data_IF_809037275598
#
_entry.id   IF_809037275598
#
_cell.length_a   1.000
_cell.length_b   1.000
_cell.length_c   1.000
_cell.angle_alpha   90.00
_cell.angle_beta   90.00
_cell.angle_gamma   90.00
#
_symmetry.space_group_name_H-M   'P 1'
#
loop_
_entity.id
_entity.type
_entity.pdbx_description
1 polymer ?
#
# COMPACT_ATOMS: atom_id res chain seq x y z
N UNK A 1 -2.74 -14.02 65.34
CA UNK A 1 -2.53 -15.83 65.52
C UNK A 1 -2.97 -16.73 64.67
N UNK A 2 -2.87 -17.31 64.16
CA UNK A 2 -2.98 -18.55 63.51
C UNK A 2 -1.71 -18.91 62.39
N UNK A 3 -1.36 -19.58 62.47
CA UNK A 3 0.17 -20.12 60.92
C UNK A 3 -0.27 -20.99 60.41
N UNK A 4 0.24 -21.02 59.11
CA UNK A 4 -0.18 -22.31 57.96
C UNK A 4 1.19 -22.18 57.62
N UNK A 5 1.46 -23.49 57.33
CA UNK A 5 2.81 -23.91 56.69
C UNK A 5 3.30 -24.43 55.50
N UNK A 6 4.67 -23.84 55.04
CA UNK A 6 5.62 -24.35 54.11
C UNK A 6 5.55 -26.39 54.41
N UNK A 7 5.47 -26.91 52.62
CA UNK A 7 6.08 -27.78 52.48
C UNK A 7 7.61 -27.87 52.12
N UNK A 8 8.00 -28.77 53.00
CA UNK A 8 9.87 -28.86 52.69
C UNK A 8 9.86 -29.97 51.69
N UNK A 9 10.42 -29.98 50.08
CA UNK A 9 10.66 -31.44 49.04
C UNK A 9 12.02 -31.37 49.81
N UNK A 10 12.37 -32.63 49.67
CA UNK A 10 13.32 -33.44 49.96
C UNK A 10 13.95 -33.87 48.38
N UNK A 11 15.97 -34.16 48.38
CA UNK A 11 16.26 -34.30 46.91
C UNK A 11 16.48 -36.38 47.30
N UNK A 12 16.07 -36.50 46.44
CA UNK A 12 16.34 -37.92 45.94
C UNK A 12 17.54 -38.30 44.89
N UNK A 13 18.39 -38.92 45.46
CA UNK A 13 19.58 -39.06 44.75
C UNK A 13 19.50 -40.60 44.07
N UNK A 14 19.41 -40.42 42.56
CA UNK A 14 19.88 -41.11 41.64
C UNK A 14 20.89 -41.60 40.77
N UNK A 15 21.53 -42.26 41.26
CA UNK A 15 22.62 -43.30 41.20
C UNK A 15 22.40 -43.72 39.52
N UNK A 16 23.55 -43.50 38.72
CA UNK A 16 23.48 -44.19 37.26
C UNK A 16 24.46 -44.29 37.32
N UNK A 17 24.75 -45.96 37.13
CA UNK A 17 25.87 -46.68 36.94
C UNK A 17 26.24 -46.18 35.10
N UNK A 18 27.43 -45.90 35.04
CA UNK A 18 28.48 -45.90 33.76
C UNK A 18 28.74 -46.96 32.85
N UNK A 19 28.30 -47.92 31.93
CA UNK A 19 28.37 -48.76 31.22
C UNK A 19 29.25 -48.65 30.06
N UNK A 20 30.79 -48.47 29.92
CA UNK A 20 31.64 -48.00 28.73
C UNK A 20 31.10 -48.95 27.56
N UNK A 21 31.12 -48.31 26.65
CA UNK A 21 30.93 -49.28 25.08
C UNK A 21 32.25 -48.40 24.59
N UNK A 22 33.24 -48.89 24.17
CA UNK A 22 33.77 -48.45 23.21
C UNK A 22 33.32 -48.68 21.83
N UNK A 23 32.87 -47.31 20.93
CA UNK A 23 32.63 -47.66 19.98
C UNK A 23 33.67 -46.75 18.84
N UNK A 24 34.40 -47.33 17.74
CA UNK A 24 35.09 -46.52 17.09
C UNK A 24 34.25 -45.75 16.53
N UNK A 25 34.45 -44.26 16.50
CA UNK A 25 33.87 -43.02 15.56
C UNK A 25 34.73 -43.43 14.11
N UNK A 26 34.28 -43.27 13.23
CA UNK A 26 34.48 -43.17 11.80
C UNK A 26 33.66 -41.80 11.72
N UNK A 27 34.54 -40.91 11.17
CA UNK A 27 34.81 -39.37 11.03
C UNK A 27 33.94 -39.55 9.41
N UNK A 28 32.08 -39.07 9.40
CA UNK A 28 31.96 -38.54 8.78
C UNK A 28 32.59 -37.61 7.71
N UNK A 29 32.38 -38.07 6.95
CA UNK A 29 33.10 -36.89 5.28
C UNK A 29 32.20 -35.57 5.38
N UNK A 30 32.63 -34.67 5.76
CA UNK A 30 31.99 -32.80 5.85
C UNK A 30 31.36 -32.73 4.56
N UNK A 31 30.35 -33.01 4.14
CA UNK A 31 29.72 -33.08 2.91
C UNK A 31 29.95 -31.05 3.11
N UNK A 32 31.06 -30.90 1.89
CA UNK A 32 31.28 -29.57 1.58
C UNK A 32 29.88 -29.19 1.15
N UNK A 33 29.21 -28.22 1.89
CA UNK A 33 27.75 -27.25 1.23
C UNK A 33 28.42 -27.01 -0.14
N UNK A 34 27.92 -27.34 -1.39
CA UNK A 34 28.23 -26.79 -2.37
C UNK A 34 27.57 -25.09 -2.63
N UNK A 35 28.85 -24.20 -3.21
CA UNK A 35 27.96 -22.67 -2.65
C UNK A 35 26.64 -22.70 -3.83
N UNK A 36 26.02 -22.04 -2.80
CA UNK A 36 24.63 -22.19 -3.22
C UNK A 36 24.86 -21.56 -4.75
N UNK A 37 23.81 -22.24 -5.79
CA UNK A 37 24.30 -21.82 -7.29
C UNK A 37 24.18 -19.92 -7.21
N UNK A 38 24.12 -18.92 -7.73
CA UNK A 38 24.16 -17.57 -7.95
C UNK A 38 22.29 -17.23 -8.55
N UNK A 39 21.82 -16.98 -7.31
CA UNK A 39 20.44 -17.01 -7.63
C UNK A 39 19.58 -16.47 -8.42
N UNK A 40 18.92 -17.07 -9.97
CA UNK A 40 18.40 -16.40 -11.03
C UNK A 40 18.01 -14.85 -10.73
N UNK A 41 18.99 -13.77 -11.38
CA UNK A 41 18.93 -12.37 -11.57
C UNK A 41 17.58 -11.89 -12.13
N UNK A 42 16.53 -12.92 -12.02
CA UNK A 42 15.54 -12.87 -13.32
C UNK A 42 14.55 -11.95 -12.25
N UNK A 43 14.18 -11.12 -13.05
CA UNK A 43 12.82 -9.41 -12.46
C UNK A 43 11.89 -10.95 -11.64
N UNK A 44 11.68 -10.24 -10.57
CA UNK A 44 10.16 -10.66 -9.64
C UNK A 44 9.34 -9.85 -9.76
N UNK A 45 9.18 -8.34 -10.48
CA UNK A 45 8.02 -7.43 -10.31
C UNK A 45 8.50 -6.88 -12.06
N UNK A 46 7.16 -6.78 -12.22
CA UNK A 46 7.00 -5.97 -13.46
C UNK A 46 6.75 -4.51 -13.08
N UNK A 47 6.48 -3.67 -13.47
CA UNK A 47 6.21 -2.27 -13.69
C UNK A 47 5.78 -1.66 -15.19
N UNK A 48 4.83 -1.77 -15.72
CA UNK A 48 4.61 -1.20 -17.14
C UNK A 48 4.63 0.69 -16.54
N UNK A 49 5.60 1.28 -17.50
CA UNK A 49 4.94 2.45 -17.59
C UNK A 49 4.73 2.81 -18.91
N UNK A 50 3.69 3.76 -18.97
CA UNK A 50 2.78 4.65 -19.71
C UNK A 50 3.39 6.00 -20.56
N UNK A 51 3.82 6.26 -21.18
CA UNK A 51 4.12 8.01 -21.31
C UNK A 51 3.51 8.17 -22.59
N UNK A 52 3.23 9.09 -22.50
CA UNK A 52 2.46 10.39 -23.80
C UNK A 52 2.65 12.00 -23.09
N UNK A 53 3.88 12.68 -24.15
CA UNK A 53 4.19 14.21 -23.50
C UNK A 53 3.15 15.14 -23.63
N UNK A 54 2.34 14.37 -24.34
CA UNK A 54 0.94 15.44 -24.67
C UNK A 54 -0.22 15.02 -23.65
N UNK A 55 -0.29 14.29 -22.51
CA UNK A 55 -1.36 13.86 -21.53
C UNK A 55 -1.16 15.13 -20.77
N UNK A 56 -0.91 15.79 -20.55
CA UNK A 56 -0.96 17.27 -19.61
C UNK A 56 -0.51 18.65 -20.51
N UNK A 57 -1.61 19.61 -20.12
CA UNK A 57 -1.64 20.90 -20.75
C UNK A 57 -1.28 22.17 -19.44
N UNK A 58 -0.72 22.72 -19.02
CA UNK A 58 -0.62 23.84 -18.28
C UNK A 58 -1.03 23.05 -16.78
N UNK A 59 0.05 21.75 -16.03
CA UNK A 59 -0.52 21.46 -15.04
C UNK A 59 -1.59 20.43 -15.22
N UNK A 60 -2.86 20.70 -16.01
CA UNK A 60 -3.66 20.10 -16.21
C UNK A 60 -4.00 18.54 -17.15
N UNK A 61 -4.66 17.56 -16.28
CA UNK A 61 -4.34 16.25 -17.22
C UNK A 61 -5.46 16.85 -18.70
N UNK A 62 -5.58 15.90 -19.27
CA UNK A 62 -6.03 15.77 -20.86
C UNK A 62 -6.32 14.53 -21.45
N UNK A 63 -8.27 14.31 -20.76
CA UNK A 63 -8.92 12.95 -20.03
C UNK A 63 -8.89 11.82 -21.29
N UNK A 64 -8.76 12.64 -22.97
CA UNK A 64 -8.89 11.72 -23.76
C UNK A 64 -7.29 10.74 -23.66
N UNK A 65 -6.03 11.67 -23.55
CA UNK A 65 -4.42 11.33 -23.41
C UNK A 65 -4.35 9.69 -22.45
N UNK A 66 -5.00 10.69 -21.27
CA UNK A 66 -4.72 9.43 -20.14
C UNK A 66 -5.71 8.34 -20.05
N UNK A 67 -6.66 8.47 -20.62
CA UNK A 67 -7.78 7.78 -21.28
C UNK A 67 -7.03 6.25 -21.56
N UNK A 68 -6.34 6.80 -23.12
CA UNK A 68 -5.69 5.97 -23.74
C UNK A 68 -4.46 5.36 -23.25
N UNK A 69 -3.59 5.72 -22.46
CA UNK A 69 -2.73 5.66 -21.95
C UNK A 69 -2.90 4.27 -20.59
N UNK A 70 -4.17 4.76 -20.08
CA UNK A 70 -4.68 3.72 -18.77
C UNK A 70 -5.08 2.51 -19.77
N UNK A 71 -5.65 2.15 -20.98
CA UNK A 71 -6.16 1.36 -21.76
C UNK A 71 -4.54 0.60 -22.27
N UNK A 72 -3.46 1.41 -22.59
CA UNK A 72 -2.57 0.89 -23.43
C UNK A 72 -1.82 -0.13 -22.19
N UNK A 73 -2.19 0.43 -20.87
CA UNK A 73 -1.18 -0.01 -19.37
C UNK A 73 -1.71 -1.54 -19.26
N UNK A 74 -3.30 -1.26 -19.19
CA UNK A 74 -4.22 -2.57 -18.73
C UNK A 74 -4.14 -3.63 -19.45
N UNK A 75 -3.81 -3.18 -20.76
CA UNK A 75 -4.01 -4.55 -22.11
C UNK A 75 -2.09 -5.30 -21.53
N UNK A 76 -1.41 -4.03 -21.81
CA UNK A 76 0.63 -4.53 -21.68
C UNK A 76 0.22 -5.72 -20.36
N UNK A 77 -0.30 -4.86 -19.39
CA UNK A 77 0.03 -5.58 -18.03
C UNK A 77 -0.76 -7.05 -18.08
N UNK A 78 -2.16 -7.17 -19.12
CA UNK A 78 -2.55 -8.35 -18.45
C UNK A 78 -2.23 -9.53 -19.79
N UNK A 79 -1.72 -8.24 -21.18
CA UNK A 79 -1.24 -9.27 -22.42
C UNK A 79 -2.94 -9.77 -22.48
N UNK A 80 -3.93 -8.95 -22.37
CA UNK A 80 -5.22 -9.49 -23.40
C UNK A 80 -5.22 -8.34 -24.59
N UNK A 81 -6.25 -9.10 -25.21
CA UNK A 81 -5.75 -8.21 -27.12
C UNK A 81 -6.64 -6.65 -26.71
N UNK A 82 -7.99 -6.81 -25.65
CA UNK A 82 -9.15 -5.81 -25.89
C UNK A 82 -9.13 -5.40 -23.86
N UNK A 83 -9.52 -3.74 -23.85
CA UNK A 83 -9.24 -3.47 -22.92
C UNK A 83 -10.65 -3.64 -21.99
N UNK A 84 -11.68 -4.32 -22.60
CA UNK A 84 -12.68 -4.88 -21.74
C UNK A 84 -12.12 -6.41 -21.49
N UNK A 85 -11.54 -7.56 -22.09
CA UNK A 85 -10.66 -8.46 -21.59
C UNK A 85 -9.51 -8.35 -20.62
N UNK A 86 -8.97 -7.20 -20.75
CA UNK A 86 -7.91 -7.02 -19.57
C UNK A 86 -8.48 -6.57 -18.75
N UNK A 87 -9.71 -5.65 -18.12
CA UNK A 87 -10.48 -5.84 -16.83
C UNK A 87 -11.09 -6.81 -16.31
N UNK A 88 -10.99 -7.92 -17.45
CA UNK A 88 -11.89 -8.91 -17.25
C UNK A 88 -11.06 -9.85 -16.58
N UNK A 89 -10.18 -9.91 -16.84
CA UNK A 89 -8.86 -10.51 -16.45
C UNK A 89 -8.53 -10.48 -14.56
N UNK A 90 -8.88 -9.18 -14.34
CA UNK A 90 -8.50 -8.82 -12.91
C UNK A 90 -9.80 -8.93 -12.24
N UNK A 91 -11.00 -8.50 -12.51
CA UNK A 91 -12.48 -8.51 -11.71
C UNK A 91 -13.87 -9.39 -12.58
N UNK A 92 -14.69 -9.76 -11.85
CA UNK A 92 -15.63 -10.24 -12.34
C UNK A 92 -16.64 -9.29 -11.90
N UNK A 93 -18.15 -9.47 -13.24
CA UNK A 93 -19.36 -8.36 -13.02
C UNK A 93 -19.90 -8.62 -11.72
N UNK A 94 -19.76 -9.32 -11.21
CA UNK A 94 -20.82 -9.43 -9.59
C UNK A 94 -19.48 -9.10 -8.29
N UNK A 95 -18.52 -8.92 -8.56
CA UNK A 95 -16.87 -8.01 -7.45
C UNK A 95 -17.87 -6.05 -7.58
N UNK A 96 -17.69 -6.42 -6.33
CA UNK A 96 -17.72 -4.90 -5.78
C UNK A 96 -16.49 -4.04 -5.81
N UNK A 97 -16.17 -2.53 -6.65
CA UNK A 97 -14.69 -2.72 -6.92
C UNK A 97 -14.70 -1.60 -6.01
N UNK A 98 -13.60 -1.37 -5.23
CA UNK A 98 -12.91 -0.42 -4.29
C UNK A 98 -12.00 0.27 -5.04
N UNK A 99 -12.19 1.76 -5.48
CA UNK A 99 -11.13 2.54 -6.61
C UNK A 99 -10.38 3.03 -5.34
N UNK A 100 -9.10 2.70 -4.62
CA UNK A 100 -8.77 3.62 -3.44
C UNK A 100 -7.72 5.17 -4.00
N UNK A 101 -8.32 6.26 -3.75
CA UNK A 101 -7.42 7.51 -4.10
C UNK A 101 -6.97 7.97 -2.86
N UNK A 102 -5.69 8.62 -3.20
CA UNK A 102 -5.74 9.62 -2.31
C UNK A 102 -5.56 10.95 -2.12
N UNK A 103 -6.75 11.76 -1.78
CA UNK A 103 -7.77 13.22 -1.98
C UNK A 103 -7.29 13.98 -1.01
N UNK A 104 -6.66 13.87 0.05
CA UNK A 104 -6.29 14.92 1.06
C UNK A 104 -5.52 15.72 0.44
N UNK A 105 -4.73 15.77 -0.17
CA UNK A 105 -3.82 17.49 -1.17
C UNK A 105 -4.63 18.04 -2.46
N UNK A 106 -5.94 17.39 -2.51
CA UNK A 106 -7.14 18.01 -3.40
C UNK A 106 -6.66 18.27 -4.68
N UNK A 107 -7.27 18.22 -6.04
CA UNK A 107 -7.24 17.79 -7.02
C UNK A 107 -5.69 18.01 -8.08
N UNK A 108 -4.90 18.80 -7.53
CA UNK A 108 -3.45 19.24 -8.39
C UNK A 108 -2.40 18.52 -7.85
N UNK A 109 -2.43 18.00 -6.59
CA UNK A 109 -1.33 17.12 -5.85
C UNK A 109 -1.67 15.70 -5.62
N UNK A 110 -2.86 15.97 -5.49
CA UNK A 110 -3.52 14.11 -4.83
C UNK A 110 -3.76 13.49 -6.67
N UNK A 111 -4.76 12.00 -6.08
CA UNK A 111 -4.91 11.35 -7.36
C UNK A 111 -5.55 12.33 -8.47
N UNK A 112 -5.31 12.24 -9.47
CA UNK A 112 -6.05 12.92 -10.53
C UNK A 112 -7.63 12.22 -10.80
N UNK A 113 -8.45 13.47 -10.66
CA UNK A 113 -10.16 12.93 -11.03
C UNK A 113 -9.84 11.97 -12.59
N UNK A 114 -9.02 12.50 -13.29
CA UNK A 114 -8.85 12.03 -14.89
C UNK A 114 -9.08 10.66 -14.74
N UNK A 115 -7.21 10.16 -14.16
CA UNK A 115 -6.52 8.82 -14.10
C UNK A 115 -8.01 7.53 -13.70
N UNK A 116 -8.20 7.95 -12.23
CA UNK A 116 -9.66 7.53 -11.89
C UNK A 116 -10.88 7.32 -12.98
N UNK A 117 -10.89 8.36 -13.42
CA UNK A 117 -12.05 8.52 -14.58
C UNK A 117 -12.08 7.42 -15.68
N UNK A 118 -10.43 7.46 -16.36
CA UNK A 118 -10.78 6.30 -17.42
C UNK A 118 -10.30 4.67 -16.63
N UNK A 119 -10.31 4.84 -15.26
CA UNK A 119 -10.30 3.33 -14.88
C UNK A 119 -11.56 2.77 -14.51
N UNK A 120 -12.43 3.84 -14.49
CA UNK A 120 -14.07 3.77 -14.28
C UNK A 120 -14.50 3.24 -15.50
N UNK A 121 -14.29 3.91 -16.44
CA UNK A 121 -14.47 3.89 -17.86
C UNK A 121 -14.25 2.30 -18.11
N UNK A 122 -12.89 1.68 -17.74
CA UNK A 122 -12.77 0.53 -18.62
C UNK A 122 -13.38 -0.41 -17.58
N UNK A 123 -13.90 -0.44 -16.30
CA UNK A 123 -14.64 -1.41 -15.55
C UNK A 123 -16.15 -1.18 -16.04
N UNK A 124 -16.45 0.06 -16.11
CA UNK A 124 -18.27 0.10 -16.80
C UNK A 124 -17.48 -0.62 -18.14
N UNK A 125 -16.72 -0.72 -19.08
CA UNK A 125 -16.76 -1.53 -20.80
C UNK A 125 -16.32 -2.98 -20.14
N UNK A 126 -15.60 -3.58 -18.78
CA UNK A 126 -15.71 -4.89 -18.91
C UNK A 126 -17.33 -5.12 -18.34
N UNK A 127 -18.27 -4.46 -18.35
CA UNK A 127 -19.62 -4.86 -18.04
C UNK A 127 -20.07 -5.05 -16.49
N UNK A 128 -19.32 -4.11 -15.61
CA UNK A 128 -19.60 -4.09 -13.94
C UNK A 128 -20.26 -2.77 -13.96
N UNK A 129 -21.44 -2.93 -13.19
CA UNK A 129 -22.92 -2.20 -12.65
C UNK A 129 -22.12 -0.80 -12.18
N UNK A 130 -22.08 0.45 -12.23
CA UNK A 130 -21.49 1.61 -11.95
C UNK A 130 -21.90 1.43 -10.51
N UNK A 131 -23.16 1.09 -9.59
CA UNK A 131 -23.18 1.12 -8.47
C UNK A 131 -22.31 -0.04 -7.77
N UNK A 132 -21.88 -0.72 -8.49
CA UNK A 132 -20.50 -1.80 -7.47
C UNK A 132 -19.27 -1.21 -7.85
N UNK A 133 -19.33 0.01 -8.64
CA UNK A 133 -17.76 0.75 -8.41
C UNK A 133 -18.06 1.71 -7.38
N UNK A 134 -17.09 2.16 -6.02
CA UNK A 134 -17.01 2.61 -5.41
C UNK A 134 -15.31 3.51 -5.28
N UNK A 135 -15.42 4.81 -5.28
CA UNK A 135 -14.31 5.60 -5.16
C UNK A 135 -14.33 6.11 -3.68
N UNK A 136 -12.95 6.08 -3.28
CA UNK A 136 -13.18 5.57 -2.29
C UNK A 136 -11.72 6.21 -1.27
N UNK A 137 -11.79 7.30 -0.55
CA UNK A 137 -10.34 7.18 0.36
C UNK A 137 -11.03 7.23 2.11
N UNK A 138 -9.94 7.99 2.99
CA UNK A 138 -10.48 8.13 4.35
C UNK A 138 -11.42 8.63 4.77
N UNK A 139 -11.68 10.01 4.13
CA UNK A 139 -12.59 11.02 4.35
C UNK A 139 -13.28 11.27 2.77
N UNK A 140 -14.91 11.04 3.19
CA UNK A 140 -15.60 11.60 2.10
C UNK A 140 -15.18 13.21 2.09
N UNK A 141 -14.95 14.04 2.80
CA UNK A 141 -15.31 15.15 2.60
C UNK A 141 -13.94 15.24 1.59
N UNK A 142 -12.96 15.12 1.43
CA UNK A 142 -11.60 15.11 0.97
C UNK A 142 -11.83 14.81 -0.98
N UNK A 143 -12.89 13.55 -0.77
CA UNK A 143 -13.20 13.13 -2.35
C UNK A 143 -13.87 14.26 -2.70
N UNK A 144 -14.69 14.79 -1.99
CA UNK A 144 -15.53 15.92 -3.02
C UNK A 144 -15.17 17.06 -2.83
N UNK A 145 -13.98 17.50 -2.20
CA UNK A 145 -12.80 18.90 -2.60
C UNK A 145 -11.85 18.46 -3.42
N UNK A 146 -11.45 17.14 -3.55
CA UNK A 146 -10.79 16.70 -4.89
C UNK A 146 -11.89 16.56 -6.60
N UNK A 147 -12.82 16.87 -5.74
CA UNK A 147 -13.87 16.66 -7.52
C UNK A 147 -14.24 15.28 -7.72
N UNK A 148 -14.34 14.41 -6.85
CA UNK A 148 -15.35 13.44 -7.36
C UNK A 148 -16.40 12.78 -7.25
N UNK A 149 -16.88 14.24 -6.60
CA UNK A 149 -17.91 14.34 -7.25
C UNK A 149 -18.95 14.39 -7.97
N UNK A 150 -18.52 14.96 -9.18
CA UNK A 150 -18.57 15.08 -10.82
C UNK A 150 -18.35 13.55 -11.21
N UNK A 151 -17.57 12.85 -10.76
CA UNK A 151 -17.21 12.07 -10.99
C UNK A 151 -18.28 10.52 -10.89
N UNK A 152 -19.12 10.79 -9.61
CA UNK A 152 -19.96 9.94 -9.59
C UNK A 152 -21.31 10.48 -10.24
N UNK A 153 -21.37 11.55 -10.40
CA UNK A 153 -22.95 12.36 -11.01
C UNK A 153 -22.92 11.66 -12.16
N UNK A 154 -21.34 11.62 -12.97
CA UNK A 154 -21.20 11.02 -14.09
C UNK A 154 -21.18 9.98 -14.91
N UNK A 155 -21.03 9.28 -13.45
CA UNK A 155 -20.92 7.72 -13.97
C UNK A 155 -21.87 6.92 -13.09
N UNK A 156 -22.37 7.74 -12.22
CA UNK A 156 -23.70 6.65 -11.83
C UNK A 156 -22.90 5.96 -10.35
N UNK A 157 -21.92 6.07 -10.14
CA UNK A 157 -20.86 5.11 -8.96
C UNK A 157 -20.80 5.85 -7.93
N UNK A 158 -20.81 4.99 -6.74
CA UNK A 158 -20.44 5.51 -5.43
C UNK A 158 -19.32 6.26 -5.10
N UNK A 159 -19.20 7.12 -4.10
CA UNK A 159 -18.30 7.85 -3.04
C UNK A 159 -18.70 7.11 -1.70
N UNK A 160 -17.16 6.62 -1.65
CA UNK A 160 -17.13 6.07 -0.01
C UNK A 160 -16.14 6.87 0.81
N UNK A 161 -16.60 7.43 2.61
CA UNK A 161 -14.76 7.59 3.24
C UNK A 161 -15.13 6.36 4.15
N UNK A 162 -13.50 5.59 4.53
CA UNK A 162 -13.47 5.13 5.95
C UNK A 162 -13.97 5.54 6.65
N UNK A 163 -14.51 6.64 7.23
CA UNK A 163 -14.29 7.40 8.60
C UNK A 163 -15.99 7.30 8.34
N UNK A 164 -16.90 7.87 7.49
CA UNK A 164 -17.99 7.59 7.16
C UNK A 164 -18.67 6.20 7.04
N UNK A 165 -18.10 5.40 6.96
CA UNK A 165 -18.69 3.93 6.75
C UNK A 165 -18.48 3.50 8.27
N UNK A 166 -17.44 3.89 8.86
CA UNK A 166 -17.44 3.38 10.02
C UNK A 166 -16.55 2.51 10.15
N UNK A 167 -16.10 1.58 11.72
CA UNK A 167 -15.19 0.87 11.79
C UNK A 167 -15.56 -0.58 12.37
N UNK A 168 -14.67 -1.73 11.66
CA UNK A 168 -15.34 -3.20 12.12
C UNK A 168 -14.74 -3.47 13.59
N UNK A 169 -15.35 -3.93 14.58
CA UNK A 169 -14.78 -4.05 16.35
C UNK A 169 -14.29 -5.72 16.04
N UNK A 170 -14.06 -6.15 14.97
CA UNK A 170 -13.26 -7.43 15.40
C UNK A 170 -12.50 -7.80 14.21
N UNK A 171 -12.23 -6.85 12.97
CA UNK A 171 -11.21 -6.89 12.51
C UNK A 171 -10.42 -5.42 12.64
N UNK A 172 -9.15 -5.59 13.05
CA UNK A 172 -8.44 -4.90 13.62
C UNK A 172 -6.73 -5.05 13.69
N UNK A 173 -6.11 -3.98 13.46
CA UNK A 173 -4.51 -4.12 13.52
C UNK A 173 -4.22 -3.62 14.98
N UNK A 174 -3.26 -4.79 15.75
CA UNK A 174 -2.72 -4.82 17.10
C UNK A 174 -1.54 -5.22 16.67
N UNK A 175 -0.19 -5.21 16.82
CA UNK A 175 1.10 -5.61 16.29
C UNK A 175 1.29 -6.44 17.90
N UNK A 176 2.29 -7.44 18.08
CA UNK A 176 2.86 -8.09 19.12
C UNK A 176 3.85 -7.11 20.18
N UNK A 177 4.28 -6.49 19.48
CA UNK A 177 4.84 -5.12 20.41
C UNK A 177 4.04 -3.69 20.16
N UNK A 178 3.40 -3.31 21.19
CA UNK A 178 2.29 -2.59 21.19
C UNK A 178 2.89 -1.02 21.06
N UNK A 179 2.34 -0.58 19.55
CA UNK A 179 2.59 0.95 19.32
C UNK A 179 1.42 1.77 19.82
N UNK A 180 1.71 2.23 21.11
CA UNK A 180 1.03 3.08 22.00
C UNK A 180 0.53 4.70 21.38
N UNK A 181 -0.32 5.41 21.30
CA UNK A 181 -0.57 6.87 20.58
C UNK A 181 -2.16 7.10 21.22
N UNK A 182 -1.84 8.45 21.70
CA UNK A 182 -2.74 9.18 21.37
C UNK A 182 -4.14 8.98 20.89
N UNK A 183 -5.35 8.99 20.65
CA UNK A 183 -6.84 8.62 20.30
C UNK A 183 -7.13 9.64 19.86
N UNK A 184 -8.19 10.13 18.34
CA UNK A 184 -8.42 11.09 18.39
C UNK A 184 -10.11 11.18 17.76
N UNK A 185 -10.92 11.96 17.92
CA UNK A 185 -11.85 12.19 17.82
C UNK A 185 -12.43 10.78 16.56
N UNK A 186 -13.20 10.01 16.51
CA UNK A 186 -13.29 9.57 15.37
C UNK A 186 -12.88 7.80 15.35
N UNK A 187 -11.91 7.63 16.47
CA UNK A 187 -11.21 6.39 16.66
C UNK A 187 -12.08 5.84 17.62
N UNK A 188 -12.22 4.57 17.50
CA UNK A 188 -13.13 3.20 18.09
C UNK A 188 -12.83 3.46 19.57
N UNK A 189 -11.70 3.57 19.75
CA UNK A 189 -11.36 3.35 21.02
C UNK A 189 -11.74 4.78 22.15
N UNK A 190 -11.56 6.02 21.69
CA UNK A 190 -11.99 7.43 21.79
C UNK A 190 -12.96 7.24 23.20
N UNK A 191 -12.60 7.47 23.97
CA UNK A 191 -13.62 7.30 25.57
C UNK A 191 -14.51 6.49 25.80
N UNK A 192 -13.84 5.30 25.41
CA UNK A 192 -14.40 4.08 25.99
C UNK A 192 -13.72 3.45 27.33
N UNK A 193 -12.80 4.01 27.35
CA UNK A 193 -11.66 3.47 28.59
C UNK A 193 -11.45 4.63 29.61
N UNK A 194 -11.79 5.86 29.29
CA UNK A 194 -11.50 6.74 30.38
C UNK A 194 -9.72 7.36 29.60
N UNK A 195 -9.37 6.48 29.01
CA UNK A 195 -7.83 7.07 28.63
C UNK A 195 -7.71 7.18 27.06
N UNK A 196 -6.36 8.28 27.23
CA UNK A 196 -6.89 9.25 25.72
C UNK A 196 -5.67 8.60 24.65
N UNK A 197 -5.43 7.31 25.40
CA UNK A 197 -4.22 6.37 24.96
C UNK A 197 -5.15 5.37 24.11
N UNK A 198 -4.89 4.56 23.05
CA UNK A 198 -4.92 3.89 22.06
C UNK A 198 -4.01 2.75 21.70
N UNK A 199 -4.42 1.27 21.26
CA UNK A 199 -3.71 0.26 21.13
C UNK A 199 -3.77 -0.51 19.64
N UNK A 200 -5.02 -0.45 19.23
CA UNK A 200 -5.68 -1.03 17.78
C UNK A 200 -6.00 -0.45 17.15
N UNK A 201 -5.95 -0.19 15.74
CA UNK A 201 -6.54 0.35 14.48
C UNK A 201 -7.43 -0.39 13.52
N UNK A 202 -8.53 -0.27 14.23
CA UNK A 202 -9.99 -0.80 13.51
C UNK A 202 -9.82 -0.31 12.17
N UNK A 203 -10.35 -1.89 11.27
CA UNK A 203 -10.48 -1.71 9.75
C UNK A 203 -11.74 -0.82 9.38
N UNK A 204 -11.69 -0.51 8.56
CA UNK A 204 -13.49 -0.11 8.02
C UNK A 204 -13.97 -0.80 7.28
N UNK A 205 -15.35 -0.62 7.54
CA UNK A 205 -16.30 -1.51 7.40
C UNK A 205 -16.71 -1.73 5.86
N UNK A 206 -16.17 -0.54 4.84
CA UNK A 206 -16.12 -0.37 3.88
C UNK A 206 -15.47 -1.57 3.16
N UNK A 207 -14.54 -1.80 4.01
CA UNK A 207 -13.41 -2.85 3.55
C UNK A 207 -13.34 -4.28 3.46
N UNK A 208 -14.65 -4.74 5.25
CA UNK A 208 -14.50 -5.94 5.74
C UNK A 208 -16.23 -5.97 5.23
N UNK A 209 -16.85 -5.13 4.69
CA UNK A 209 -18.23 -5.88 4.13
C UNK A 209 -19.07 -4.89 2.92
N UNK A 210 -18.17 -4.43 2.22
CA UNK A 210 -18.75 -3.52 0.83
C UNK A 210 -18.26 -4.18 -0.06
N UNK A 211 -16.70 -3.61 -0.01
CA UNK A 211 -15.70 -4.20 -1.28
C UNK A 211 -15.19 -5.93 -0.97
N UNK A 212 -14.87 -6.39 -2.38
CA UNK A 212 -14.07 -7.40 -2.26
C UNK A 212 -12.87 -7.19 -3.33
N UNK A 213 -12.90 -6.84 -3.67
CA UNK A 213 -11.89 -6.54 -5.15
C UNK A 213 -11.19 -4.84 -4.98
N UNK A 214 -9.96 -4.10 -4.90
CA UNK A 214 -9.20 -3.18 -4.68
C UNK A 214 -8.35 -2.69 -5.90
N UNK A 215 -8.57 -1.74 -6.55
CA UNK A 215 -7.57 -1.18 -7.37
C UNK A 215 -7.35 0.03 -6.90
N UNK A 216 -5.90 0.02 -6.73
CA UNK A 216 -5.19 1.35 -5.58
C UNK A 216 -4.57 2.49 -6.55
N UNK A 217 -4.94 3.44 -6.34
CA UNK A 217 -4.69 4.96 -7.64
C UNK A 217 -4.30 6.06 -6.89
N UNK A 218 -2.56 6.07 -6.77
CA UNK A 218 -1.76 6.79 -5.50
C UNK A 218 -1.07 8.02 -6.41
N UNK A 219 -0.96 9.18 -6.00
CA UNK A 219 -0.13 10.25 -6.68
C UNK A 219 1.60 10.06 -6.47
N UNK A 220 2.25 10.47 -7.42
CA UNK A 220 3.62 10.43 -7.12
C UNK A 220 3.61 11.72 -6.46
N UNK A 221 4.28 11.70 -5.04
CA UNK A 221 3.62 12.83 -4.19
C UNK A 221 4.44 12.23 -3.07
N UNK A 222 5.92 13.30 -2.60
CA UNK A 222 6.71 13.18 -1.23
C UNK A 222 5.61 13.16 -0.06
N UNK A 223 6.19 12.11 0.81
CA UNK A 223 5.32 12.21 2.35
C UNK A 223 7.06 12.37 3.13
N UNK A 224 7.22 13.00 4.24
CA UNK A 224 7.74 13.30 4.98
C UNK A 224 8.67 11.84 5.88
N UNK A 225 7.62 11.14 6.39
CA UNK A 225 7.84 10.36 7.39
C UNK A 225 8.12 8.70 6.38
N UNK A 226 7.37 8.20 5.12
CA UNK A 226 7.15 7.58 4.54
C UNK A 226 8.13 7.60 3.35
N UNK A 227 8.56 8.25 2.58
CA UNK A 227 9.52 9.02 1.68
C UNK A 227 8.09 8.92 0.31
N UNK A 228 7.65 8.14 -0.02
CA UNK A 228 6.21 8.63 -1.01
C UNK A 228 4.90 8.36 -0.29
N UNK A 229 4.03 9.46 -0.29
CA UNK A 229 2.67 9.11 -0.30
C UNK A 229 1.87 8.10 -0.98
N UNK A 230 2.61 6.66 -1.25
CA UNK A 230 2.64 5.83 -2.55
C UNK A 230 1.39 4.30 -1.81
N UNK A 231 1.82 3.61 -2.59
CA UNK A 231 0.87 2.68 -2.42
C UNK A 231 0.43 2.15 -1.25
N UNK A 232 1.29 1.29 -0.22
CA UNK A 232 1.49 0.75 0.67
C UNK A 232 1.32 1.64 1.73
N UNK A 233 1.13 3.08 1.93
CA UNK A 233 1.30 3.76 2.82
C UNK A 233 -0.36 4.59 2.82
N UNK A 234 -0.84 4.86 1.42
CA UNK A 234 -2.16 5.61 1.12
C UNK A 234 -3.53 4.36 1.32
N UNK A 235 -3.17 3.76 1.14
CA UNK A 235 -4.11 1.91 1.27
C UNK A 235 -4.35 1.98 2.83
N UNK A 236 -2.76 1.47 3.62
CA UNK A 236 -2.56 1.22 4.63
C UNK A 236 -3.74 2.61 5.83
N UNK A 237 -3.05 3.42 5.67
CA UNK A 237 -3.87 4.62 6.49
C UNK A 237 -4.74 5.29 5.86
N UNK A 238 -5.64 4.66 5.06
CA UNK A 238 -6.85 5.18 4.68
C UNK A 238 -8.15 4.45 4.69
N UNK A 239 -7.45 2.89 5.09
CA UNK A 239 -8.26 1.34 5.47
C UNK A 239 -8.27 1.17 7.21
N UNK A 240 -7.78 2.22 8.06
CA UNK A 240 -7.81 1.89 9.34
C UNK A 240 -7.78 2.94 10.40
N UNK A 241 -8.95 3.38 11.33
CA UNK A 241 -8.38 4.58 12.68
C UNK A 241 -7.35 4.63 12.99
N UNK A 242 -7.24 5.31 14.49
CA UNK A 242 -6.14 5.52 14.88
C UNK A 242 -4.83 5.29 14.22
N UNK A 243 -4.43 6.01 13.15
CA UNK A 243 -2.97 6.04 12.24
C UNK A 243 -2.25 7.34 13.27
N UNK A 244 -2.56 8.32 14.00
CA UNK A 244 -1.96 9.19 14.13
C UNK A 244 -0.30 8.82 15.47
N UNK A 245 -0.96 7.49 15.85
CA UNK A 245 -0.28 6.43 16.99
C UNK A 245 1.24 5.73 16.11
N UNK A 246 1.29 5.89 14.95
CA UNK A 246 2.53 5.52 13.98
C UNK A 246 2.75 6.85 13.45
N UNK A 247 1.86 7.34 13.00
CA UNK A 247 2.18 7.89 11.56
C UNK A 247 3.47 9.31 11.69
N UNK A 248 3.45 9.45 13.32
CA UNK A 248 4.41 10.50 13.67
C UNK A 248 6.30 10.28 14.25
N UNK A 249 6.25 9.05 13.40
CA UNK A 249 7.59 8.11 13.90
C UNK A 249 7.55 7.28 12.83
N UNK A 250 8.85 7.37 11.94
CA UNK A 250 9.26 6.43 10.95
C UNK A 250 9.24 5.41 11.35
N UNK A 251 9.82 5.24 12.65
CA UNK A 251 10.31 3.44 12.88
C UNK A 251 8.48 2.98 13.14
N UNK A 252 7.88 3.48 13.66
CA UNK A 252 6.76 3.07 13.90
C UNK A 252 5.55 2.90 12.66
N UNK A 253 5.81 4.17 11.83
CA UNK A 253 5.28 3.90 10.77
C UNK A 253 5.99 3.02 9.78
N UNK A 254 7.19 2.55 9.98
CA UNK A 254 7.66 1.53 8.73
C UNK A 254 7.22 0.36 9.52
N UNK A 255 6.84 -0.29 10.92
CA UNK A 255 6.20 -1.22 10.93
C UNK A 255 4.68 -1.56 10.46
N UNK A 256 4.08 -0.24 11.34
CA UNK A 256 2.81 -0.31 11.29
C UNK A 256 2.58 -0.58 9.77
N UNK A 257 2.22 0.49 9.05
CA UNK A 257 2.13 0.30 7.67
C UNK A 257 2.25 -0.75 6.28
N UNK A 258 3.53 -2.10 6.56
CA UNK A 258 3.28 -2.56 5.67
C UNK A 258 2.25 -4.11 6.59
N UNK A 259 2.39 -3.57 7.70
CA UNK A 259 1.29 -5.18 8.38
C UNK A 259 0.36 -5.08 8.38
N UNK A 260 -0.41 -3.52 8.50
CA UNK A 260 -1.93 -3.28 8.17
C UNK A 260 -1.83 -3.48 6.90
N UNK A 261 -1.26 -2.95 5.43
CA UNK A 261 -1.51 -3.51 4.41
C UNK A 261 -1.42 -5.31 3.65
N UNK A 262 -0.42 -5.90 5.00
CA UNK A 262 -0.42 -7.24 4.75
C UNK A 262 -1.86 -7.78 5.75
N UNK A 263 -2.93 -7.07 6.24
CA UNK A 263 -4.03 -8.01 6.59
C UNK A 263 -4.42 -8.56 5.17
N UNK A 264 -5.08 -9.70 5.30
CA UNK A 264 -6.12 -10.59 4.55
C UNK A 264 -7.02 -9.68 3.52
N UNK A 265 -7.75 -8.92 4.58
CA UNK A 265 -8.95 -8.05 4.55
C UNK A 265 -8.41 -7.33 3.09
N UNK A 266 -7.18 -6.79 3.40
CA UNK A 266 -6.56 -5.65 2.17
C UNK A 266 -6.00 -6.09 1.18
N UNK A 267 -4.14 -6.95 1.36
CA UNK A 267 -3.57 -7.55 0.65
C UNK A 267 -4.06 -8.69 -0.61
N UNK A 268 -5.23 -9.47 -0.20
CA UNK A 268 -5.99 -10.33 -0.66
C UNK A 268 -6.69 -9.83 -1.68
N UNK A 269 -7.52 -8.51 -1.50
CA UNK A 269 -8.50 -8.08 -2.20
C UNK A 269 -7.98 -7.15 -3.63
N UNK A 270 -6.25 -6.57 -3.32
CA UNK A 270 -5.64 -5.52 -4.17
C UNK A 270 -5.51 -6.56 -5.46
N UNK A 271 -6.11 -6.07 -6.66
CA UNK A 271 -5.95 -6.58 -7.78
C UNK A 271 -4.82 -5.64 -8.77
N UNK A 272 -4.87 -4.64 -8.91
CA UNK A 272 -4.08 -3.54 -9.41
C UNK A 272 -3.68 -2.03 -8.37
N UNK A 273 -2.07 -1.93 -8.63
CA UNK A 273 -1.83 -0.94 -8.42
C UNK A 273 -1.46 0.35 -9.08
N UNK A 274 -1.58 1.26 -9.14
CA UNK A 274 -1.39 2.45 -10.23
C UNK A 274 -0.95 3.46 -9.40
N UNK A 275 0.02 4.37 -9.57
CA UNK A 275 1.03 5.41 -9.66
C UNK A 275 0.81 6.36 -10.53
N UNK A 276 -0.29 7.36 -10.14
CA UNK A 276 -0.14 8.79 -11.19
C UNK A 276 0.83 9.30 -10.76
N UNK A 277 1.60 9.34 -11.85
CA UNK A 277 3.19 9.92 -12.52
C UNK A 277 2.92 10.82 -13.46
N UNK A 278 1.70 12.00 -14.11
CA UNK A 278 1.35 12.90 -14.62
C UNK A 278 2.14 14.01 -14.17
N UNK A 279 2.35 14.49 -12.70
CA UNK A 279 2.90 15.48 -12.17
C UNK A 279 3.39 14.80 -10.89
N UNK A 280 5.14 14.70 -10.64
CA UNK A 280 5.46 14.53 -9.36
C UNK A 280 5.63 16.00 -8.76
N UNK A 281 5.31 15.55 -7.33
CA UNK A 281 5.44 16.80 -6.23
C UNK A 281 7.06 15.89 -5.34
N UNK A 282 8.22 16.28 -5.56
CA UNK A 282 8.98 15.59 -5.26
C UNK A 282 9.22 16.32 -3.93
N UNK A 283 8.32 17.46 -3.70
CA UNK A 283 8.46 18.17 -1.97
C UNK A 283 7.62 18.89 -1.32
N UNK A 284 7.41 19.04 -0.02
CA UNK A 284 6.54 19.53 0.39
C UNK A 284 5.45 18.85 1.54
N UNK A 285 5.37 17.37 0.89
CA UNK A 285 4.41 16.45 1.72
C UNK A 285 3.19 16.71 1.19
N UNK A 286 1.61 16.29 1.91
CA UNK A 286 0.96 16.14 2.08
C UNK A 286 -0.06 17.60 1.43
N UNK A 287 1.05 18.31 1.24
CA UNK A 287 0.35 20.17 1.26
C UNK A 287 0.34 20.08 -0.76
N UNK A 288 -0.26 20.94 -1.13
CA UNK A 288 -0.38 20.85 -2.68
C UNK A 288 0.34 22.21 -3.43
N UNK A 289 1.62 22.00 -3.77
CA UNK A 289 2.55 23.00 -3.57
C UNK A 289 3.39 22.65 -5.17
N UNK A 290 2.43 23.35 -5.82
CA UNK A 290 2.92 23.14 -7.61
C UNK A 290 4.09 24.08 -7.68
N UNK A 291 5.29 24.56 -6.85
CA UNK A 291 6.63 24.87 -7.41
C UNK A 291 7.15 23.80 -6.77
N UNK A 292 6.81 22.94 -6.58
CA UNK A 292 7.83 21.75 -6.04
C UNK A 292 7.40 20.64 -7.04
N UNK A 293 6.62 20.81 -7.83
CA UNK A 293 6.36 19.97 -8.59
C UNK A 293 6.81 19.54 -10.50
N UNK A 294 6.67 18.66 -10.94
CA UNK A 294 7.48 18.59 -12.32
C UNK A 294 6.01 17.72 -12.99
N UNK A 295 6.21 18.33 -14.18
CA UNK A 295 5.64 17.11 -15.34
C UNK A 295 6.17 15.94 -15.93
N UNK A 296 6.09 14.99 -15.21
CA UNK A 296 6.49 13.82 -15.55
C UNK A 296 5.47 12.77 -17.07
N UNK A 297 4.14 13.42 -17.05
CA UNK A 297 3.26 12.46 -18.28
C UNK A 297 3.50 11.23 -17.98
N UNK A 298 3.73 10.37 -17.24
CA UNK A 298 3.20 9.28 -17.29
C UNK A 298 2.61 8.41 -16.16
N UNK A 299 1.85 7.05 -16.31
CA UNK A 299 1.17 6.51 -15.52
C UNK A 299 2.05 5.22 -15.54
N UNK A 300 2.53 4.78 -14.17
CA UNK A 300 2.57 3.17 -13.89
C UNK A 300 1.83 2.12 -13.91
N UNK A 301 1.85 0.95 -13.59
CA UNK A 301 0.81 -0.07 -13.19
C UNK A 301 1.81 -0.96 -12.65
N UNK A 302 1.02 -1.87 -11.88
CA UNK A 302 1.99 -2.93 -11.62
C UNK A 302 1.15 -4.03 -10.42
N UNK A 303 0.95 -5.07 -10.19
CA UNK A 303 0.78 -5.92 -8.77
C UNK A 303 1.15 -5.71 -7.95
N UNK A 304 2.70 -5.28 -7.84
CA UNK A 304 3.60 -5.35 -6.73
C UNK A 304 3.42 -3.71 -5.93
N UNK A 305 2.79 -3.38 -5.15
CA UNK A 305 2.74 -2.36 -4.58
C UNK A 305 4.42 -2.03 -4.13
N UNK A 306 5.13 -2.27 -3.35
CA UNK A 306 6.38 -2.33 -2.86
C UNK A 306 7.18 -1.74 -4.15
N UNK A 307 7.40 -2.82 -5.18
CA UNK A 307 8.21 -2.24 -6.64
C UNK A 307 7.78 -0.67 -7.41
N UNK A 308 6.29 -0.10 -6.63
CA UNK A 308 6.18 1.01 -7.73
C UNK A 308 6.77 2.22 -6.78
N UNK A 309 6.45 2.05 -5.07
CA UNK A 309 6.81 2.56 -4.09
C UNK A 309 8.29 2.77 -4.53
N UNK A 310 8.69 1.78 -4.76
CA UNK A 310 10.49 1.83 -4.58
C UNK A 310 10.97 2.76 -5.90
N UNK A 311 9.91 2.37 -7.18
CA UNK A 311 10.94 3.05 -8.24
C UNK A 311 10.42 4.24 -8.11
N UNK A 312 9.34 4.87 -7.78
CA UNK A 312 8.42 6.29 -7.34
C UNK A 312 9.87 7.14 -5.96
N UNK A 313 10.63 6.29 -5.17
CA UNK A 313 11.40 7.18 -3.82
C UNK A 313 12.42 6.95 -5.11
N UNK A 314 12.98 6.48 -5.86
CA UNK A 314 14.26 6.87 -6.99
C UNK A 314 13.82 8.07 -7.89
N UNK A 315 12.75 8.12 -8.23
CA UNK A 315 11.90 8.94 -9.12
C UNK A 315 11.88 10.64 -8.43
N UNK A 316 11.42 10.38 -6.95
CA UNK A 316 11.23 11.60 -6.36
C UNK A 316 12.80 12.38 -5.95
N UNK A 317 13.82 11.24 -5.40
CA UNK A 317 14.60 11.92 -5.52
C UNK A 317 15.56 12.36 -6.77
N UNK A 318 15.61 11.99 -7.76
CA UNK A 318 15.92 12.22 -9.25
C UNK A 318 15.40 13.48 -9.50
N UNK A 319 13.86 13.90 -9.00
CA UNK A 319 13.76 15.28 -9.43
C UNK A 319 14.74 16.32 -8.37
N UNK A 320 14.67 16.21 -7.23
CA UNK A 320 15.31 16.73 -6.35
C UNK A 320 16.44 17.31 -6.43
N UNK A 321 17.45 16.16 -7.11
CA UNK A 321 18.38 16.34 -7.61
C UNK A 321 18.48 17.64 -8.63
N UNK A 322 17.55 17.11 -9.51
CA UNK A 322 17.69 18.26 -10.95
C UNK A 322 17.20 19.55 -10.49
N UNK A 323 16.50 19.29 -9.34
CA UNK A 323 15.91 20.92 -8.65
C UNK A 323 16.90 21.52 -7.99
N UNK A 324 18.55 21.08 -7.18
CA UNK A 324 18.80 21.51 -6.36
C UNK A 324 18.79 21.37 -4.98
N UNK A 325 17.49 20.71 -4.76
CA UNK A 325 16.78 20.53 -3.66
C UNK A 325 17.60 19.43 -2.65
N UNK A 326 17.90 19.79 -1.37
CA UNK A 326 18.71 18.19 -0.39
C UNK A 326 17.63 17.52 -0.40
N UNK A 327 18.57 16.05 -0.94
CA UNK A 327 17.78 14.75 -0.15
C UNK A 327 17.44 14.69 1.04
N UNK A 328 16.44 14.45 1.22
CA UNK A 328 15.60 13.61 2.27
C UNK A 328 15.65 12.00 2.82
N UNK A 329 16.77 11.43 3.78
CA UNK A 329 17.14 10.65 4.14
C UNK A 329 15.39 9.21 4.38
N UNK A 330 15.82 8.58 2.92
CA UNK A 330 14.42 7.61 2.54
C UNK A 330 14.25 6.86 3.95
N UNK A 331 13.32 6.18 4.17
CA UNK A 331 12.63 5.50 5.24
C UNK A 331 12.64 4.21 4.40
N UNK A 332 13.71 3.81 3.99
CA UNK A 332 13.85 2.28 3.17
C UNK A 332 13.02 1.21 4.27
N UNK A 333 13.10 1.18 5.95
CA UNK A 333 12.70 0.31 6.30
C UNK A 333 11.26 -0.21 6.29
N UNK A 334 10.58 0.69 5.78
CA UNK A 334 9.05 0.57 5.09
C UNK A 334 8.97 -0.42 4.04
N UNK A 335 9.98 -0.04 3.10
CA UNK A 335 9.83 -0.88 2.12
C UNK A 335 10.38 -2.49 2.14
N UNK A 336 11.43 -2.18 3.05
CA UNK A 336 12.62 -3.51 3.42
C UNK A 336 11.38 -4.71 4.09
N UNK A 337 10.46 -3.88 5.19
CA UNK A 337 9.62 -4.88 6.09
C UNK A 337 8.42 -5.41 5.26
N UNK A 338 7.88 -4.49 4.31
CA UNK A 338 7.15 -5.06 3.38
C UNK A 338 7.60 -5.74 2.25
N UNK A 339 8.61 -5.96 1.94
CA UNK A 339 9.00 -7.02 1.51
C UNK A 339 9.70 -8.26 2.21
N UNK A 340 10.14 -8.09 3.26
CA UNK A 340 9.76 -9.28 4.55
C UNK A 340 8.77 -9.85 4.74
N UNK A 341 7.81 -9.14 4.51
CA UNK A 341 6.02 -9.85 4.60
C UNK A 341 5.66 -10.48 3.15
N UNK A 342 6.43 -10.17 2.29
CA UNK A 342 5.89 -10.98 1.09
C UNK A 342 5.16 -9.94 0.20
N UNK A 343 5.10 -8.41 0.94
CA UNK A 343 3.76 -7.84 -0.01
C UNK A 343 4.75 -7.19 -1.85
N UNK A 344 5.89 -8.05 -1.48
CA UNK A 344 6.40 -7.22 -2.98
C UNK A 344 7.83 -7.31 -3.13
N UNK A 345 8.74 -6.29 -3.78
CA UNK A 345 9.71 -6.49 -4.19
C UNK A 345 10.33 -4.91 -3.52
N UNK A 346 11.53 -5.15 -2.91
CA UNK A 346 12.40 -3.63 -2.66
C UNK A 346 13.64 -3.36 -3.29
N UNK A 347 13.92 -4.32 -4.02
CA UNK A 347 15.64 -4.47 -4.44
C UNK A 347 14.98 -4.31 -6.15
N UNK A 348 15.58 -2.97 -6.51
CA UNK A 348 15.94 -1.98 -7.49
C UNK A 348 15.87 -3.18 -8.93
N UNK A 349 17.17 -4.04 -8.55
CA UNK A 349 17.68 -4.77 -9.25
C UNK A 349 16.86 -5.96 -9.96
N UNK A 350 15.86 -6.77 -8.80
CA UNK A 350 14.99 -7.25 -9.13
C UNK A 350 13.35 -7.06 -9.99
N UNK A 351 13.43 -5.70 -10.20
CA UNK A 351 12.04 -5.57 -10.84
C UNK A 351 12.55 -4.58 -12.18
N UNK A 352 11.66 -5.67 -12.92
CA UNK A 352 11.47 -5.08 -14.67
C UNK A 352 10.85 -4.13 -14.94
N UNK A 353 11.08 -2.48 -15.28
CA UNK A 353 10.10 -1.59 -16.02
C UNK A 353 10.42 -1.71 -17.38
N UNK A 354 9.10 -2.20 -17.51
CA UNK A 354 8.42 -2.10 -19.21
C UNK A 354 7.83 -0.63 -19.42
N UNK A 355 8.74 -0.13 -20.69
CA UNK A 355 8.17 1.89 -20.97
C UNK A 355 7.40 1.06 -22.09
N UNK A 356 6.12 1.59 -22.59
CA UNK A 356 5.58 1.53 -23.43
C UNK A 356 5.29 2.40 -24.51
N UNK A 357 5.44 2.75 -25.10
CA UNK A 357 5.64 4.41 -25.79
C UNK A 357 4.06 4.52 -26.17
#
# INVERSE_FOLDING_TARGET
MIFAATPRWRPGALLVLFLGGLMGGHPLPAQLLAPASPGSTAPQADIFVVQDDTATAAFAPRWDRVRLMVNCAITNLTHCATMPEAWRSLIATQDVVGIKVFSAPGPNSGTRPAVVAAVIEGLLAAGLPPKQIVVWDRRLTDLRLAGYGTLAQKYGIRLAGSIEAGWDLEVFYDPDSPILGNLVWGDLEFGRKGESVGRKSFVSQLLTRQVNKLINVTPLLNHNAAGVAGNLYSLATGSVDNVIRFESQPESLATAVPEIYGLPVLSDHVVLNITDALICQYEGGERGLLHYSTVLNQLRFSRDPVALDVLSLQELDRQRQFADVPTVKRNLRLYNNAALLQLGVSDLRRIRVERIP
#
